data_IF_005630517410
#
_entry.id   IF_005630517410
#
_cell.length_a   1.000
_cell.length_b   1.000
_cell.length_c   1.000
_cell.angle_alpha   90.00
_cell.angle_beta   90.00
_cell.angle_gamma   90.00
#
_symmetry.space_group_name_H-M   'P 1'
#
loop_
_entity.id
_entity.type
_entity.pdbx_description
1 polymer ?
#
# COMPACT_ATOMS: atom_id res chain seq x y z
N UNK A 1 -25.26 -0.17 -6.80
CA UNK A 1 -24.14 0.76 -6.06
C UNK A 1 -23.11 -0.07 -5.59
N UNK A 2 -22.15 0.51 -5.75
CA UNK A 2 -20.45 0.22 -5.38
C UNK A 2 -20.43 -0.15 -4.15
N UNK A 3 -20.68 -1.32 -3.06
CA UNK A 3 -20.43 -1.48 -1.84
C UNK A 3 -18.75 -1.29 -1.19
N UNK A 4 -18.71 -1.54 0.03
CA UNK A 4 -17.57 -1.12 0.74
C UNK A 4 -16.40 -2.56 0.00
N UNK A 5 -17.05 -3.83 -0.68
CA UNK A 5 -16.14 -4.90 -1.34
C UNK A 5 -15.48 -4.15 -2.57
N UNK A 6 -15.92 -3.36 -3.04
CA UNK A 6 -15.40 -2.49 -4.16
C UNK A 6 -14.37 -1.49 -3.56
N UNK A 7 -14.48 -0.90 -2.41
CA UNK A 7 -13.68 -0.01 -1.76
C UNK A 7 -12.28 -0.45 -1.32
N UNK A 8 -12.41 -1.94 -0.55
CA UNK A 8 -11.24 -2.57 -0.33
C UNK A 8 -10.65 -3.44 -1.70
N UNK A 9 -11.15 -4.10 -2.59
CA UNK A 9 -10.47 -4.43 -3.26
C UNK A 9 -9.47 -2.82 -4.34
N UNK A 10 -9.83 -1.97 -4.41
CA UNK A 10 -9.50 -1.04 -5.14
C UNK A 10 -8.07 -0.04 -3.89
N UNK A 11 -8.06 -0.64 -2.94
CA UNK A 11 -7.33 -0.19 -1.62
C UNK A 11 -6.25 -1.15 -1.90
N UNK A 12 -6.61 -2.54 -2.16
CA UNK A 12 -5.46 -3.72 -1.91
C UNK A 12 -4.91 -3.41 -3.41
N UNK A 13 -5.39 -3.10 -4.74
CA UNK A 13 -5.23 -2.84 -5.90
C UNK A 13 -3.89 -1.66 -6.00
N UNK A 14 -3.94 -0.62 -5.14
CA UNK A 14 -3.58 0.34 -4.95
C UNK A 14 -1.95 0.06 -3.82
N UNK A 15 -2.33 -0.56 -2.86
CA UNK A 15 -1.18 -1.29 -2.48
C UNK A 15 -0.47 -2.25 -3.06
N UNK A 16 -0.68 -3.01 -3.32
CA UNK A 16 -0.23 -4.03 -4.69
C UNK A 16 0.68 -2.59 -5.78
N UNK A 17 0.40 -1.98 -6.34
CA UNK A 17 1.02 -1.20 -6.85
C UNK A 17 2.02 -0.36 -6.36
N UNK A 18 2.14 0.08 -4.94
CA UNK A 18 3.06 0.48 -4.21
C UNK A 18 4.37 -0.32 -4.06
N UNK A 19 4.15 -1.11 -4.07
CA UNK A 19 4.81 -2.60 -3.30
C UNK A 19 5.64 -2.65 -4.47
N UNK A 20 5.06 -2.66 -5.94
CA UNK A 20 6.31 -2.96 -7.24
C UNK A 20 6.59 -1.68 -7.46
N UNK A 21 6.73 -0.47 -7.22
CA UNK A 21 6.91 0.48 -7.00
C UNK A 21 8.20 0.88 -5.94
N UNK A 22 7.99 0.40 -4.98
CA UNK A 22 9.32 0.54 -3.97
C UNK A 22 10.08 -0.69 -4.56
N UNK A 23 9.86 -1.77 -4.59
CA UNK A 23 10.77 -2.63 -5.28
C UNK A 23 11.68 -2.33 -6.71
N UNK A 24 11.44 -1.85 -7.41
CA UNK A 24 11.94 -1.14 -8.65
C UNK A 24 12.68 0.12 -8.02
N UNK A 25 12.28 1.06 -6.77
CA UNK A 25 12.93 2.14 -6.64
C UNK A 25 14.16 1.64 -5.35
N UNK A 26 14.10 0.44 -4.77
CA UNK A 26 14.97 -0.05 -3.89
C UNK A 26 16.31 -0.53 -5.20
N UNK A 27 15.58 -1.31 -5.89
CA UNK A 27 16.63 -1.84 -7.31
C UNK A 27 16.99 -0.71 -7.83
N UNK A 28 16.73 0.09 -8.40
CA UNK A 28 17.14 1.38 -9.21
C UNK A 28 18.48 2.05 -7.97
N UNK A 29 18.23 2.31 -7.10
CA UNK A 29 18.97 2.91 -5.65
C UNK A 29 20.34 1.72 -5.56
N UNK A 30 20.11 0.07 -5.40
CA UNK A 30 20.84 -0.75 -5.67
C UNK A 30 21.76 -0.45 -6.85
N UNK A 31 21.25 -0.79 -8.16
CA UNK A 31 21.79 -0.40 -9.08
C UNK A 31 23.05 0.77 -9.33
N UNK A 32 22.33 2.06 -8.97
CA UNK A 32 22.83 3.10 -9.18
C UNK A 32 23.65 3.63 -8.18
N UNK A 33 23.95 2.79 -7.16
CA UNK A 33 24.84 2.93 -5.92
C UNK A 33 26.59 3.33 -6.49
N UNK A 34 26.97 4.39 -6.40
CA UNK A 34 28.55 4.24 -6.66
C UNK A 34 28.58 5.14 -8.44
N UNK A 35 27.35 5.37 -8.78
CA UNK A 35 27.76 5.77 -10.32
C UNK A 35 26.33 7.06 -10.44
N UNK A 36 25.53 7.10 -9.46
CA UNK A 36 24.70 8.14 -9.22
C UNK A 36 25.14 9.19 -8.95
N UNK A 37 24.48 10.69 -9.52
CA UNK A 37 25.04 11.41 -9.01
C UNK A 37 24.12 12.07 -7.40
N UNK A 38 24.66 13.00 -6.15
CA UNK A 38 24.10 12.58 -4.67
C UNK A 38 22.78 13.35 -5.17
N UNK A 39 22.52 14.37 -6.01
CA UNK A 39 21.46 14.80 -6.05
C UNK A 39 19.81 13.25 -6.60
N UNK A 40 20.17 12.37 -7.45
CA UNK A 40 19.77 11.53 -7.86
C UNK A 40 19.08 10.64 -6.98
N UNK A 41 20.30 10.03 -6.08
CA UNK A 41 20.13 9.44 -5.02
C UNK A 41 19.42 9.66 -3.65
N UNK A 42 19.61 11.71 -3.23
CA UNK A 42 18.70 11.77 -2.73
C UNK A 42 17.17 12.36 -2.77
N UNK A 43 16.92 12.35 -4.46
CA UNK A 43 15.17 12.49 -5.04
C UNK A 43 14.82 10.85 -4.85
N UNK A 44 16.20 9.68 -5.18
CA UNK A 44 15.29 8.63 -5.12
C UNK A 44 15.01 8.14 -3.49
N UNK A 45 15.73 8.76 -2.34
CA UNK A 45 15.83 8.40 -1.26
C UNK A 45 14.40 8.94 -0.56
N UNK A 46 13.79 10.16 -1.33
CA UNK A 46 13.01 10.76 -0.75
C UNK A 46 11.52 10.49 -1.50
N UNK A 47 11.73 9.66 -2.48
CA UNK A 47 10.52 8.90 -3.61
C UNK A 47 10.09 7.40 -2.63
N UNK A 48 11.00 6.70 -2.31
CA UNK A 48 11.20 5.31 -1.46
C UNK A 48 10.76 6.00 0.17
N UNK A 49 11.01 6.96 0.74
CA UNK A 49 10.29 7.15 1.99
C UNK A 49 8.75 7.46 1.42
N UNK A 50 8.33 8.16 0.65
CA UNK A 50 7.23 8.87 0.38
C UNK A 50 6.39 7.95 0.10
N UNK A 51 6.91 6.51 -0.83
CA UNK A 51 6.11 5.31 -1.81
C UNK A 51 5.89 4.47 0.00
N UNK A 52 6.73 4.19 0.63
CA UNK A 52 6.54 3.33 2.15
C UNK A 52 5.42 4.02 3.04
N UNK A 53 5.71 5.44 3.06
CA UNK A 53 4.60 5.95 4.35
C UNK A 53 3.16 5.50 3.43
N UNK A 54 3.40 6.08 2.42
CA UNK A 54 1.83 5.75 1.61
C UNK A 54 1.52 4.26 1.90
N UNK A 55 1.88 3.62 1.52
CA UNK A 55 1.73 1.85 1.57
C UNK A 55 0.99 1.33 3.00
N UNK A 56 2.32 1.98 4.26
CA UNK A 56 1.75 1.71 5.58
C UNK A 56 0.24 2.43 5.86
N UNK A 57 0.11 3.64 5.50
CA UNK A 57 -1.40 4.25 5.77
C UNK A 57 -2.57 3.39 4.44
N UNK A 58 -1.91 3.05 3.46
CA UNK A 58 -2.74 2.17 2.93
C UNK A 58 -3.49 0.59 3.82
N UNK A 59 -2.17 0.02 4.15
CA UNK A 59 -2.26 -1.17 5.12
C UNK A 59 -2.94 -1.31 6.12
N UNK A 60 -3.05 0.28 6.34
CA UNK A 60 -4.04 0.31 7.99
C UNK A 60 -5.38 0.49 7.70
N UNK A 61 -5.39 1.38 6.69
CA UNK A 61 -7.12 1.42 5.93
C UNK A 61 -7.37 0.03 5.76
N UNK A 62 -6.84 -0.99 5.15
CA UNK A 62 -7.21 -2.02 4.30
C UNK A 62 -7.74 -3.05 5.90
N UNK A 63 -6.49 -2.81 6.89
CA UNK A 63 -7.27 -3.50 8.20
C UNK A 63 -8.03 -3.23 8.70
N UNK A 64 -8.46 -1.99 8.94
CA UNK A 64 -9.57 -1.25 9.49
C UNK A 64 -10.89 -1.61 8.56
N UNK A 65 -10.87 -1.66 7.30
CA UNK A 65 -12.17 -2.40 6.21
C UNK A 65 -12.55 -3.39 6.75
N UNK A 66 -10.99 -4.64 6.71
CA UNK A 66 -11.27 -6.06 7.26
C UNK A 66 -11.76 -6.40 8.58
N UNK A 67 -11.26 -5.75 9.62
CA UNK A 67 -12.30 -5.55 10.52
C UNK A 67 -13.61 -4.98 10.94
N UNK A 68 -13.75 -3.68 9.81
CA UNK A 68 -15.42 -3.67 9.96
C UNK A 68 -16.32 -4.64 9.41
N UNK A 69 -15.41 -5.47 8.02
CA UNK A 69 -16.66 -6.62 7.66
C UNK A 69 -16.21 -7.72 8.16
N UNK A 70 -15.49 -8.11 9.46
CA UNK A 70 -15.84 -9.47 10.42
C UNK A 70 -16.62 -8.72 11.68
N UNK A 71 -17.06 -7.84 12.21
CA UNK A 71 -17.67 -7.07 13.27
C UNK A 71 -19.36 -7.13 12.76
N UNK A 72 -19.24 -6.87 11.03
CA UNK A 72 -20.95 -7.26 10.40
C UNK A 72 -21.51 -8.87 10.53
N UNK A 73 -20.01 -9.71 10.32
CA UNK A 73 -20.49 -11.14 10.13
C UNK A 73 -21.15 -11.80 11.60
N UNK A 74 -20.26 -11.40 12.34
CA UNK A 74 -20.45 -11.67 13.78
C UNK A 74 -21.67 -11.22 14.41
N UNK A 75 -22.74 -9.67 14.17
CA UNK A 75 -23.51 -9.76 14.35
C UNK A 75 -24.49 -10.18 13.48
N UNK A 76 -24.33 -11.00 12.21
CA UNK A 76 -25.45 -11.11 11.25
C UNK A 76 -26.17 -12.22 12.77
N UNK A 77 -27.43 -11.78 12.74
CA UNK A 77 -28.80 -12.80 13.17
C UNK A 77 -28.68 -13.93 12.65
N UNK A 78 -28.39 -15.31 12.99
CA UNK A 78 -28.83 -16.59 12.27
C UNK A 78 -30.40 -16.57 12.27
N UNK A 79 -30.79 -16.70 11.11
CA UNK A 79 -31.97 -16.66 10.33
C UNK A 79 -32.01 -18.62 10.81
N UNK A 80 -32.89 -18.85 11.30
CA UNK A 80 -33.43 -19.91 11.90
C UNK A 80 -34.88 -20.13 11.11
#
# INVERSE_FOLDING_TARGET
MRGRSWIRKKRLAEAQMLREQIVRLETELFTQRGTAKPRRLTEFGYHLHSSKSRLERLERCISALQSADRRREEHRPQQV
#
